data_IF_725927950749
#
_entry.id   IF_725927950749
#
_cell.length_a   1.000
_cell.length_b   1.000
_cell.length_c   1.000
_cell.angle_alpha   90.00
_cell.angle_beta   90.00
_cell.angle_gamma   90.00
#
_symmetry.space_group_name_H-M   'P 1'
#
loop_
_entity.id
_entity.type
_entity.pdbx_description
1 polymer ?
#
# COMPACT_ATOMS: atom_id res chain seq x y z
N UNK A 1 4.59 -6.96 -9.80
CA UNK A 1 5.18 -5.85 -8.92
C UNK A 1 3.71 -5.21 -7.63
N UNK A 2 4.61 -5.00 -6.43
CA UNK A 2 3.39 -4.40 -5.79
C UNK A 2 3.92 -3.10 -5.35
N UNK A 3 2.96 -2.65 -4.92
CA UNK A 3 2.86 -1.30 -3.94
C UNK A 3 2.35 -1.59 -2.99
N UNK A 4 3.10 -1.23 -2.05
CA UNK A 4 2.77 -1.29 -0.58
C UNK A 4 2.46 -0.63 0.53
N UNK A 5 1.66 -0.54 1.55
CA UNK A 5 0.92 0.53 2.35
C UNK A 5 1.39 0.00 3.70
N UNK A 6 2.20 0.89 4.78
CA UNK A 6 2.73 0.41 5.64
C UNK A 6 2.40 1.53 6.92
N UNK A 7 1.36 1.51 7.60
CA UNK A 7 1.01 2.32 8.12
C UNK A 7 0.09 2.46 9.57
N UNK A 8 -0.26 3.18 10.73
CA UNK A 8 -0.99 2.90 11.73
C UNK A 8 -2.83 3.27 11.52
N UNK A 9 -3.45 2.69 11.80
CA UNK A 9 -4.58 2.96 12.29
C UNK A 9 -5.30 3.32 13.93
N UNK A 10 -4.65 4.58 13.61
CA UNK A 10 -5.48 5.42 15.44
C UNK A 10 -6.65 5.38 15.34
N UNK A 11 -8.02 5.46 14.34
CA UNK A 11 -8.92 5.79 14.62
C UNK A 11 -9.95 4.49 15.07
N UNK A 12 -9.31 2.85 14.72
CA UNK A 12 -10.00 1.40 15.30
C UNK A 12 -9.26 1.26 16.30
N UNK A 13 -8.09 1.35 16.56
CA UNK A 13 -7.66 0.87 18.13
C UNK A 13 -6.82 1.98 18.51
N UNK A 14 -7.38 2.44 19.34
CA UNK A 14 -6.57 3.91 20.18
C UNK A 14 -5.45 3.59 20.63
N UNK A 15 -5.00 1.94 20.70
CA UNK A 15 -3.74 1.48 20.98
C UNK A 15 -3.40 0.31 20.14
N UNK A 16 -3.10 0.51 18.59
CA UNK A 16 -2.59 0.30 17.90
C UNK A 16 -0.70 0.04 17.53
N UNK A 17 -0.47 -1.12 18.74
CA UNK A 17 1.13 -1.35 18.76
C UNK A 17 1.67 -1.57 17.65
N UNK A 18 0.79 -2.26 16.56
CA UNK A 18 1.70 -2.66 15.35
C UNK A 18 0.92 -1.88 14.20
N UNK A 19 1.71 -1.88 13.46
CA UNK A 19 1.80 -1.14 11.77
C UNK A 19 0.95 -1.83 11.02
N UNK A 20 -0.15 -1.54 10.32
CA UNK A 20 -0.83 -2.61 9.04
C UNK A 20 -0.30 -2.36 7.94
N UNK A 21 0.35 -3.35 7.34
CA UNK A 21 1.45 -3.51 6.20
C UNK A 21 -0.43 -3.84 4.24
N UNK A 22 -0.39 -3.35 4.48
CA UNK A 22 -0.86 -3.67 2.61
C UNK A 22 -0.46 -3.30 1.80
N UNK A 23 -0.57 -4.60 1.13
CA UNK A 23 0.26 -4.95 0.09
C UNK A 23 -0.90 -5.21 -1.54
N UNK A 24 -0.83 -3.84 -2.19
CA UNK A 24 -1.47 -4.28 -3.85
C UNK A 24 -0.77 -4.67 -4.86
N UNK A 25 -1.04 -6.18 -5.12
CA UNK A 25 -0.40 -7.08 -6.58
C UNK A 25 -1.03 -6.29 -7.62
N UNK A 26 0.41 -5.70 -8.19
CA UNK A 26 -0.18 -5.16 -9.85
C UNK A 26 -0.02 -5.85 -10.69
N UNK A 27 -1.40 -5.82 -11.09
CA UNK A 27 -1.85 -6.58 -12.81
C UNK A 27 -2.37 -8.18 -12.18
N UNK A 28 -2.54 -8.58 -11.10
CA UNK A 28 -3.14 -9.42 -10.29
C UNK A 28 -4.83 -9.72 -9.68
N UNK A 29 -5.13 -10.71 -10.49
CA UNK A 29 -6.83 -10.91 -10.39
C UNK A 29 -6.89 -12.02 -9.82
N UNK A 30 -7.58 -12.46 -8.85
CA UNK A 30 -7.84 -13.80 -7.81
C UNK A 30 -7.85 -13.12 -6.37
N UNK A 31 -8.10 -14.14 -5.21
CA UNK A 31 -8.50 -14.66 -3.78
C UNK A 31 -6.56 -15.23 -3.45
N UNK A 32 -6.10 -14.43 -2.57
CA UNK A 32 -4.93 -15.14 -1.60
C UNK A 32 -5.25 -15.37 -0.07
N UNK A 33 -6.35 -15.57 -0.28
CA UNK A 33 -7.02 -15.69 1.11
C UNK A 33 -6.23 -17.10 2.26
N UNK A 34 -5.67 -16.81 3.06
CA UNK A 34 -5.28 -18.09 3.70
C UNK A 34 -3.79 -18.35 3.53
N UNK A 35 -2.94 -17.70 1.87
CA UNK A 35 -2.15 -18.35 1.34
C UNK A 35 -1.12 -17.65 1.79
N UNK A 36 0.14 -18.39 1.97
CA UNK A 36 1.74 -17.39 2.68
C UNK A 36 1.92 -16.81 1.66
N UNK A 37 2.24 -15.63 2.17
CA UNK A 37 3.08 -14.81 1.17
C UNK A 37 4.26 -14.04 1.49
N UNK A 38 5.21 -13.51 0.77
CA UNK A 38 6.23 -13.01 1.28
C UNK A 38 6.38 -11.67 0.76
N UNK A 39 6.88 -10.84 1.17
CA UNK A 39 6.81 -9.41 0.45
C UNK A 39 8.52 -8.59 1.25
N UNK A 40 8.91 -8.16 0.40
CA UNK A 40 10.35 -7.70 0.40
C UNK A 40 10.31 -5.89 0.02
N UNK A 41 10.62 -4.92 0.84
CA UNK A 41 11.06 -3.91 0.70
C UNK A 41 12.15 -3.48 -0.96
N UNK A 42 11.72 -2.65 -1.36
CA UNK A 42 12.78 -2.79 -2.72
C UNK A 42 13.41 -1.10 -2.13
N UNK A 43 12.22 -0.45 -2.44
CA UNK A 43 12.09 1.12 -2.91
C UNK A 43 11.38 2.10 -1.89
N UNK A 44 11.71 3.34 -0.98
CA UNK A 44 11.08 4.21 0.03
C UNK A 44 10.00 5.05 -1.53
N UNK A 45 8.85 5.09 -1.51
CA UNK A 45 7.98 6.23 -2.65
C UNK A 45 7.83 7.37 -1.98
N UNK A 46 7.22 7.75 -0.72
CA UNK A 46 6.65 8.59 0.25
C UNK A 46 6.02 8.33 1.11
N UNK A 47 6.34 9.13 1.97
CA UNK A 47 5.85 8.98 3.63
C UNK A 47 3.89 9.12 3.41
N UNK A 48 3.35 9.11 4.53
CA UNK A 48 2.11 8.79 4.60
C UNK A 48 1.63 10.46 4.27
N UNK A 49 -0.08 10.37 3.23
CA UNK A 49 -0.57 11.46 3.09
C UNK A 49 -1.81 11.05 3.67
N UNK A 50 -2.04 12.70 4.08
CA UNK A 50 -3.65 13.19 4.43
C UNK A 50 -4.48 13.33 3.01
N UNK A 51 -5.53 12.87 2.83
CA UNK A 51 -6.26 13.63 1.66
C UNK A 51 -7.53 13.92 1.50
N UNK A 52 -7.44 15.13 1.12
CA UNK A 52 -8.98 16.30 1.38
C UNK A 52 -10.60 15.66 0.59
N UNK A 53 -10.20 14.69 0.35
CA UNK A 53 -11.37 14.08 -0.97
C UNK A 53 -10.90 12.30 -0.98
N UNK A 54 -11.67 11.89 -1.73
CA UNK A 54 -11.63 10.32 -1.68
C UNK A 54 -11.05 10.50 -3.56
N UNK A 55 -11.54 11.47 -4.40
CA UNK A 55 -10.92 11.29 -5.47
C UNK A 55 -9.07 11.39 -5.30
N UNK A 56 -8.66 12.51 -4.52
CA UNK A 56 -7.16 13.17 -4.17
C UNK A 56 -6.56 11.62 -3.90
N UNK A 57 -6.71 10.60 -3.23
CA UNK A 57 -6.44 9.73 -2.59
C UNK A 57 -6.29 8.81 -3.80
N UNK A 58 -7.42 8.03 -4.30
CA UNK A 58 -7.60 7.16 -5.64
C UNK A 58 -6.37 8.08 -6.70
N UNK A 59 -6.00 9.04 -7.17
CA UNK A 59 -5.30 10.07 -7.89
C UNK A 59 -3.72 9.93 -7.80
N UNK A 60 -3.64 9.83 -5.99
CA UNK A 60 -2.43 9.51 -5.77
C UNK A 60 -1.59 8.00 -5.77
N UNK A 61 -2.69 7.04 -5.23
CA UNK A 61 -3.00 5.60 -5.36
C UNK A 61 -2.50 5.23 -6.95
N UNK A 62 -2.94 5.69 -8.17
CA UNK A 62 -2.60 5.69 -9.02
C UNK A 62 -0.98 6.26 -9.40
N UNK A 63 -0.65 7.23 -9.13
CA UNK A 63 0.76 7.37 -8.95
C UNK A 63 1.31 6.65 -8.26
N UNK A 64 1.48 6.21 -6.94
CA UNK A 64 2.35 5.18 -6.41
C UNK A 64 2.46 3.87 -7.38
N UNK A 65 1.44 3.14 -8.10
CA UNK A 65 1.59 2.11 -8.37
C UNK A 65 2.27 2.43 -10.30
N UNK A 66 2.04 3.34 -10.11
CA UNK A 66 2.74 3.63 -11.74
C UNK A 66 4.22 4.03 -11.33
N UNK A 67 4.78 4.77 -10.08
CA UNK A 67 5.96 4.24 -9.63
C UNK A 67 6.64 3.08 -9.32
N UNK A 68 5.63 2.25 -8.73
CA UNK A 68 6.44 0.95 -8.72
C UNK A 68 6.22 0.45 -9.55
N UNK A 69 5.75 0.13 -10.78
CA UNK A 69 5.99 -0.52 -11.92
C UNK A 69 7.25 -0.21 -12.28
N UNK A 70 7.27 1.57 -12.66
CA UNK A 70 9.15 1.87 -13.04
C UNK A 70 10.06 1.36 -12.53
N UNK A 71 9.63 1.23 -11.03
CA UNK A 71 10.73 1.07 -10.31
C UNK A 71 11.31 -0.69 -10.25
N UNK A 72 10.65 -1.52 -10.62
CA UNK A 72 10.90 -3.02 -11.14
C UNK A 72 10.53 -3.27 -12.37
N UNK A 73 10.55 -2.71 -13.09
CA UNK A 73 11.04 -2.93 -14.60
C UNK A 73 12.14 -3.25 -14.81
#
# INVERSE_FOLDING_TARGET
>A
PTAISLGRRPTFYEFADTSLLEAHLIDFEGDLYGQPARVQFVRHLRDELKFDSVDALVAQMARDVDQARDLLH
#
